data_IF_917257209170
#
_entry.id   IF_917257209170
#
_cell.length_a   1.000
_cell.length_b   1.000
_cell.length_c   1.000
_cell.angle_alpha   90.00
_cell.angle_beta   90.00
_cell.angle_gamma   90.00
#
_symmetry.space_group_name_H-M   'P 1'
#
loop_
_entity.id
_entity.type
_entity.pdbx_description
1 polymer ?
#
# COMPACT_ATOMS: atom_id res chain seq x y z
N UNK A 1 -1.09 29.62 5.75
CA UNK A 1 -2.30 28.86 6.10
C UNK A 1 -1.79 27.52 6.72
N UNK A 2 -1.66 27.42 8.13
CA UNK A 2 -1.31 25.99 8.73
C UNK A 2 -1.74 24.90 8.52
N UNK A 3 -3.02 24.69 8.14
CA UNK A 3 -3.87 23.30 7.56
C UNK A 3 -2.67 22.88 6.80
N UNK A 4 -2.11 23.17 5.25
CA UNK A 4 -1.61 23.13 4.01
C UNK A 4 -0.72 22.57 4.75
N UNK A 5 0.51 23.19 5.49
CA UNK A 5 1.58 22.75 5.80
C UNK A 5 1.48 21.02 6.51
N UNK A 6 0.10 21.26 7.22
CA UNK A 6 0.44 19.68 7.76
C UNK A 6 -0.49 18.62 6.88
N UNK A 7 -0.73 18.91 5.59
CA UNK A 7 -1.12 18.46 4.45
C UNK A 7 -0.07 17.86 3.38
N UNK A 8 1.12 18.86 3.60
CA UNK A 8 2.48 18.13 3.23
C UNK A 8 2.92 16.98 3.84
N UNK A 9 2.98 17.13 5.08
CA UNK A 9 3.44 16.41 5.81
C UNK A 9 2.93 15.07 5.64
N UNK A 10 1.63 15.10 5.82
CA UNK A 10 0.60 14.06 5.71
C UNK A 10 0.26 13.27 4.44
N UNK A 11 0.65 14.23 3.45
CA UNK A 11 1.26 13.41 1.57
C UNK A 11 2.45 13.08 1.85
N UNK A 12 3.15 13.26 2.77
CA UNK A 12 5.21 12.42 2.54
C UNK A 12 4.52 11.10 3.40
N UNK A 13 4.06 11.44 4.46
CA UNK A 13 3.63 10.43 5.60
C UNK A 13 2.99 8.81 5.00
N UNK A 14 1.79 9.46 4.44
CA UNK A 14 1.43 8.45 3.67
C UNK A 14 2.44 7.43 2.47
N UNK A 15 3.12 8.26 1.24
CA UNK A 15 3.59 7.67 0.61
C UNK A 15 4.47 6.60 1.59
N UNK A 16 5.10 6.75 2.51
CA UNK A 16 6.29 5.86 3.41
C UNK A 16 5.16 4.96 3.99
N UNK A 17 4.14 5.39 4.47
CA UNK A 17 3.24 4.47 4.92
C UNK A 17 3.01 3.32 3.98
N UNK A 18 2.61 4.05 2.67
CA UNK A 18 2.52 2.70 1.68
C UNK A 18 3.23 1.91 1.41
N UNK A 19 4.64 2.48 1.08
CA UNK A 19 5.51 1.47 0.65
C UNK A 19 5.76 0.57 1.93
N UNK A 20 5.58 1.10 2.90
CA UNK A 20 5.76 0.07 4.20
C UNK A 20 4.84 -1.04 4.16
N UNK A 21 3.67 -0.71 3.95
CA UNK A 21 2.51 -1.83 4.32
C UNK A 21 2.88 -2.53 3.16
N UNK A 22 2.49 -2.51 1.83
CA UNK A 22 3.04 -3.10 0.61
C UNK A 22 4.22 -3.86 0.97
N UNK A 23 5.15 -3.51 1.34
CA UNK A 23 6.52 -4.39 1.49
C UNK A 23 6.16 -5.67 2.39
N UNK A 24 5.67 -5.00 3.72
CA UNK A 24 5.30 -5.91 4.98
C UNK A 24 4.26 -6.79 4.50
N UNK A 25 3.34 -6.58 3.44
CA UNK A 25 2.73 -7.85 2.50
C UNK A 25 3.09 -9.08 1.50
N UNK A 26 3.99 -8.48 0.73
CA UNK A 26 5.02 -8.99 0.51
C UNK A 26 5.98 -10.01 1.37
N UNK A 27 6.68 -9.50 2.15
CA UNK A 27 7.56 -10.09 3.15
C UNK A 27 6.72 -11.28 3.94
N UNK A 28 5.34 -10.78 4.03
CA UNK A 28 4.51 -11.68 5.16
C UNK A 28 4.28 -13.18 4.10
N UNK A 29 3.68 -12.61 2.94
CA UNK A 29 3.43 -13.52 2.07
C UNK A 29 4.69 -14.56 1.85
N UNK A 30 5.93 -13.86 1.35
CA UNK A 30 7.02 -14.71 0.94
C UNK A 30 7.75 -15.37 2.84
N UNK A 31 7.62 -15.20 3.34
CA UNK A 31 7.86 -15.98 4.50
C UNK A 31 7.24 -17.48 4.67
N UNK A 32 5.35 -17.08 4.57
CA UNK A 32 5.08 -18.29 4.87
C UNK A 32 5.12 -18.99 3.85
N UNK A 33 5.04 -18.64 2.40
CA UNK A 33 5.67 -19.64 0.88
C UNK A 33 6.85 -20.35 1.73
N UNK A 34 8.04 -19.37 1.82
CA UNK A 34 8.88 -20.25 2.01
C UNK A 34 9.14 -21.27 3.79
N UNK A 35 7.96 -21.21 4.45
CA UNK A 35 7.65 -21.73 5.71
C UNK A 35 6.85 -23.28 5.11
N UNK A 36 5.85 -23.30 4.11
CA UNK A 36 5.51 -24.65 3.34
C UNK A 36 6.47 -24.95 2.95
N UNK A 37 6.94 -24.49 1.69
CA UNK A 37 8.07 -25.26 0.91
C UNK A 37 9.19 -26.24 1.82
N UNK A 38 9.87 -25.43 2.82
CA UNK A 38 10.48 -26.23 3.87
C UNK A 38 9.92 -27.72 4.59
N UNK A 39 8.24 -27.55 4.93
CA UNK A 39 7.87 -28.55 5.78
C UNK A 39 7.47 -29.35 4.43
N UNK A 40 6.67 -28.82 3.04
CA UNK A 40 5.92 -29.86 2.93
C UNK A 40 7.02 -30.26 1.24
N UNK A 41 7.84 -29.89 1.08
CA UNK A 41 8.57 -29.84 -0.95
C UNK A 41 9.80 -30.40 -0.08
N UNK A 42 9.72 -31.84 -0.41
CA UNK A 42 11.23 -32.78 -0.13
C UNK A 42 11.64 -32.95 -1.80
N UNK A 43 12.21 -32.47 -2.07
CA UNK A 43 13.00 -32.87 -3.61
C UNK A 43 14.04 -33.95 -3.16
N UNK A 44 13.92 -35.00 -3.87
CA UNK A 44 14.63 -35.93 -3.88
C UNK A 44 15.25 -36.28 -5.17
N UNK A 45 16.58 -36.90 -5.38
CA UNK A 45 17.32 -37.42 -6.73
C UNK A 45 16.58 -37.44 -7.56
N UNK A 46 15.54 -38.20 -7.67
CA UNK A 46 14.60 -38.76 -8.73
C UNK A 46 13.32 -38.28 -9.29
N UNK A 47 13.16 -36.91 -8.20
CA UNK A 47 12.28 -35.86 -8.59
C UNK A 47 12.59 -34.54 -8.44
N UNK A 48 13.09 -33.68 -9.25
CA UNK A 48 13.91 -32.71 -9.21
C UNK A 48 12.64 -31.34 -9.13
N UNK A 49 11.48 -31.78 -9.18
CA UNK A 49 10.12 -31.27 -9.06
C UNK A 49 9.61 -31.10 -8.38
N UNK A 50 9.36 -30.01 -7.75
CA UNK A 50 7.90 -30.09 -6.91
C UNK A 50 6.78 -30.98 -7.41
N UNK A 51 5.84 -31.33 -7.21
CA UNK A 51 4.69 -32.00 -7.42
C UNK A 51 3.20 -30.67 -7.40
N UNK A 52 2.95 -30.83 -8.43
CA UNK A 52 1.74 -29.82 -8.90
C UNK A 52 0.74 -28.83 -7.97
N UNK A 53 0.60 -30.60 -7.16
CA UNK A 53 -0.11 -30.12 -5.71
C UNK A 53 0.58 -28.90 -4.99
N UNK A 54 1.37 -29.31 -4.48
CA UNK A 54 2.58 -28.60 -3.65
C UNK A 54 2.58 -27.25 -4.21
N UNK A 55 2.74 -27.10 -5.33
CA UNK A 55 3.23 -25.67 -6.23
C UNK A 55 1.78 -25.18 -6.28
N UNK A 56 0.57 -25.47 -6.54
CA UNK A 56 -0.22 -25.06 -6.17
C UNK A 56 -0.93 -24.26 -5.08
N UNK A 57 -0.67 -25.08 -4.26
CA UNK A 57 -0.40 -24.59 -3.02
C UNK A 57 0.34 -22.98 -2.59
N UNK A 58 1.65 -23.38 -2.84
CA UNK A 58 2.31 -22.59 -2.59
C UNK A 58 2.04 -21.02 -3.26
N UNK A 59 1.29 -21.15 -4.71
CA UNK A 59 0.72 -19.82 -5.01
C UNK A 59 -0.82 -19.48 -4.58
N UNK A 60 -1.71 -20.46 -3.97
CA UNK A 60 -2.81 -20.09 -3.22
C UNK A 60 -2.11 -18.94 -2.03
N UNK A 61 -1.05 -19.33 -1.63
CA UNK A 61 -0.98 -18.76 -0.05
C UNK A 61 -0.42 -17.46 -0.79
N UNK A 62 0.63 -17.61 -1.39
CA UNK A 62 0.71 -15.76 -1.77
C UNK A 62 -0.16 -14.86 -2.55
N UNK A 63 -1.13 -15.43 -2.72
CA UNK A 63 -2.46 -15.50 -3.50
C UNK A 63 -3.38 -14.66 -2.52
N UNK A 64 -3.89 -15.55 -1.58
CA UNK A 64 -4.75 -15.23 0.05
C UNK A 64 -3.75 -13.85 0.45
N UNK A 65 -2.52 -14.03 0.84
CA UNK A 65 -1.55 -12.71 1.17
C UNK A 65 -1.70 -11.46 0.58
N UNK A 66 -1.34 -11.74 -1.09
CA UNK A 66 -1.68 -10.51 -1.68
C UNK A 66 -3.10 -9.67 -1.73
N UNK A 67 -4.12 -10.44 -1.67
CA UNK A 67 -5.06 -10.13 -1.20
C UNK A 67 -5.72 -9.45 -0.15
N UNK A 68 -5.50 -10.04 1.12
CA UNK A 68 -5.10 -9.12 2.15
C UNK A 68 -4.27 -7.75 2.37
N UNK A 69 -2.97 -8.20 1.83
CA UNK A 69 -2.18 -6.64 2.10
C UNK A 69 -3.16 -5.53 1.20
N UNK A 70 -3.45 -6.08 -0.35
CA UNK A 70 -4.23 -4.95 -0.85
C UNK A 70 -5.34 -4.96 -0.15
N UNK A 71 -6.34 -5.09 0.08
CA UNK A 71 -7.50 -4.85 0.64
C UNK A 71 -7.25 -3.73 2.03
N UNK A 72 -6.09 -4.06 2.52
CA UNK A 72 -6.29 -3.16 3.78
C UNK A 72 -5.45 -2.05 3.18
N UNK A 73 -4.30 -1.56 2.58
CA UNK A 73 -3.99 -0.81 1.37
C UNK A 73 -4.85 0.36 0.76
N UNK A 74 -6.04 -0.24 0.39
CA UNK A 74 -7.18 0.10 -0.42
C UNK A 74 -8.13 0.89 0.92
N UNK A 75 -8.66 0.66 1.72
CA UNK A 75 -9.47 0.77 2.95
C UNK A 75 -8.61 2.10 3.47
N UNK A 76 -7.41 2.14 3.76
CA UNK A 76 -6.89 3.33 3.99
C UNK A 76 -6.80 4.57 2.86
N UNK A 77 -6.27 4.05 1.68
CA UNK A 77 -5.77 4.90 1.09
C UNK A 77 -7.38 5.76 0.82
N UNK A 78 -8.57 4.84 0.70
CA UNK A 78 -9.65 5.40 -0.15
C UNK A 78 -10.20 6.42 1.33
N UNK A 79 -10.46 5.42 2.88
CA UNK A 79 -10.89 6.60 3.95
C UNK A 79 -10.30 7.67 3.83
N UNK A 80 -8.84 7.98 3.80
CA UNK A 80 -7.89 8.74 4.11
C UNK A 80 -8.53 10.13 2.72
N UNK A 81 -8.03 9.49 1.86
CA UNK A 81 -8.77 10.56 0.70
C UNK A 81 -10.04 11.70 0.83
N UNK A 82 -11.05 10.58 1.10
CA UNK A 82 -12.12 11.18 1.56
C UNK A 82 -12.28 11.86 3.47
N UNK A 83 -11.74 11.13 3.99
CA UNK A 83 -11.49 12.17 5.32
C UNK A 83 -11.16 13.63 5.11
N UNK A 84 -9.96 13.60 3.93
CA UNK A 84 -9.09 14.57 4.30
C UNK A 84 -9.81 15.52 3.33
N UNK A 85 -10.53 15.60 2.25
CA UNK A 85 -10.98 16.39 1.07
C UNK A 85 -12.31 16.82 2.03
N UNK A 86 -12.97 16.22 3.01
CA UNK A 86 -14.32 16.40 4.02
C UNK A 86 -13.50 17.74 4.78
N UNK A 87 -12.74 17.14 5.13
CA UNK A 87 -11.72 17.92 6.45
C UNK A 87 -11.64 19.42 6.44
N UNK A 88 -10.17 19.61 5.25
CA UNK A 88 -10.32 21.10 5.03
C UNK A 88 -9.36 20.94 3.21
N UNK A 89 -10.00 22.05 2.56
CA UNK A 89 -9.55 21.67 1.21
C UNK A 89 -8.08 22.25 1.18
N UNK A 90 -7.51 23.11 1.85
CA UNK A 90 -6.21 23.95 1.73
C UNK A 90 -5.55 22.70 2.03
N UNK A 91 -5.90 21.53 3.49
CA UNK A 91 -4.75 20.94 3.69
C UNK A 91 -4.66 19.55 2.49
N UNK A 92 -6.39 19.32 2.08
CA UNK A 92 -6.18 18.24 0.98
C UNK A 92 -5.05 18.48 -0.21
N UNK A 93 -5.43 19.99 -0.61
CA UNK A 93 -4.65 20.26 -2.07
C UNK A 93 -2.84 20.16 -1.02
N UNK A 94 -2.52 20.48 -0.38
CA UNK A 94 -1.09 20.06 0.62
C UNK A 94 -0.87 18.81 0.33
N UNK A 95 -1.68 17.86 1.08
CA UNK A 95 -1.61 16.35 0.62
C UNK A 95 -0.99 15.80 -0.89
N UNK A 96 -1.81 16.37 -1.27
CA UNK A 96 -2.18 15.55 -2.78
C UNK A 96 -0.75 16.05 -3.47
N UNK A 97 -0.17 17.58 -3.40
CA UNK A 97 0.99 18.06 -4.12
C UNK A 97 2.22 16.84 -3.32
N UNK A 98 2.00 17.12 -1.80
CA UNK A 98 3.01 16.33 -1.28
C UNK A 98 2.97 14.94 -1.84
N UNK A 99 2.06 13.92 -2.00
CA UNK A 99 2.12 12.52 -2.55
C UNK A 99 2.85 12.58 -4.00
N UNK A 100 2.24 13.49 -4.18
CA UNK A 100 2.97 13.74 -5.67
C UNK A 100 4.52 13.55 -5.85
N UNK A 101 5.12 14.84 -5.10
CA UNK A 101 6.38 14.91 -5.51
C UNK A 101 7.12 13.45 -4.35
N UNK A 102 6.77 13.42 -3.08
CA UNK A 102 7.68 12.19 -2.58
C UNK A 102 7.18 10.77 -3.49
N UNK A 103 5.78 10.83 -3.57
CA UNK A 103 5.41 9.46 -4.51
C UNK A 103 6.28 9.37 -5.88
N UNK A 104 6.60 10.77 -6.44
CA UNK A 104 7.69 10.25 -7.61
C UNK A 104 9.03 10.09 -7.19
N UNK A 105 9.37 10.77 -6.02
CA UNK A 105 11.07 10.26 -5.94
C UNK A 105 11.55 9.16 -5.27
N UNK A 106 10.60 8.39 -4.49
CA UNK A 106 10.22 7.50 -3.95
C UNK A 106 9.95 6.23 -4.93
N UNK A 107 9.07 6.32 -5.80
CA UNK A 107 8.99 5.35 -7.30
C UNK A 107 10.15 5.37 -7.65
N UNK A 108 10.52 6.50 -8.25
CA UNK A 108 11.87 6.30 -8.60
C UNK A 108 13.56 5.65 -7.99
N UNK A 109 13.52 5.70 -6.84
CA UNK A 109 14.28 5.67 -5.99
C UNK A 109 13.96 4.07 -5.56
N UNK A 110 13.04 3.54 -5.84
CA UNK A 110 12.96 1.75 -5.25
C UNK A 110 12.72 1.20 -6.40
N UNK A 111 12.55 1.53 -7.68
CA UNK A 111 12.57 0.91 -9.39
C UNK A 111 13.83 0.99 -9.16
N UNK A 112 15.03 1.70 -9.39
CA UNK A 112 16.74 1.52 -9.72
C UNK A 112 17.12 0.89 -8.52
N UNK A 113 16.55 1.20 -7.51
CA UNK A 113 17.69 0.30 -6.33
C UNK A 113 17.46 -1.13 -6.46
N UNK A 114 16.27 -1.54 -6.52
CA UNK A 114 15.92 -2.89 -7.10
C UNK A 114 16.38 -3.73 -8.65
N UNK A 115 16.68 -2.48 -9.34
CA UNK A 115 16.75 -3.22 -10.61
C UNK A 115 18.47 -3.52 -10.48
N UNK A 116 18.93 -2.32 -10.06
CA UNK A 116 20.48 -2.47 -10.05
C UNK A 116 21.04 -3.59 -8.99
N UNK A 117 20.31 -4.19 -7.91
CA UNK A 117 20.38 -5.75 -7.60
C UNK A 117 20.37 -6.75 -8.15
N UNK A 118 19.06 -7.05 -9.03
CA UNK A 118 19.11 -7.74 -9.90
C UNK A 118 20.10 -8.07 -11.08
N UNK A 119 20.20 -6.50 -11.51
CA UNK A 119 21.37 -6.85 -12.39
C UNK A 119 23.25 -6.82 -11.79
N UNK A 120 23.09 -6.35 -10.47
CA UNK A 120 24.42 -6.84 -10.07
C UNK A 120 24.02 -8.46 -9.57
N UNK A 121 23.37 -9.13 -9.80
CA UNK A 121 23.22 -10.26 -9.26
C UNK A 121 23.44 -11.53 -11.01
N UNK A 122 22.65 -10.98 -11.59
CA UNK A 122 23.04 -11.48 -13.07
C UNK A 122 24.41 -11.24 -14.10
N UNK A 123 24.89 -10.24 -13.16
CA UNK A 123 26.61 -9.49 -13.58
C UNK A 123 27.16 -11.33 -13.01
N UNK A 124 27.00 -11.45 -11.89
CA UNK A 124 27.36 -12.43 -10.86
C UNK A 124 27.47 -14.14 -11.28
N UNK A 125 26.28 -14.32 -11.99
CA UNK A 125 25.67 -15.07 -12.77
C UNK A 125 26.06 -15.46 -13.99
N UNK A 126 26.25 -14.40 -14.89
CA UNK A 126 26.52 -14.46 -16.24
C UNK A 126 27.77 -14.20 -16.66
N UNK A 127 28.48 -12.84 -16.02
CA UNK A 127 29.57 -12.59 -16.68
C UNK A 127 31.31 -13.23 -15.48
N UNK A 128 30.68 -13.21 -14.51
CA UNK A 128 31.63 -13.72 -13.07
C UNK A 128 31.49 -15.08 -13.34
N UNK A 129 30.10 -15.74 -13.65
CA UNK A 129 30.00 -16.93 -13.66
C UNK A 129 30.32 -17.72 -12.54
N UNK A 130 30.10 -17.18 -11.33
CA UNK A 130 30.82 -17.38 -10.27
C UNK A 130 29.42 -17.98 -9.26
N UNK A 131 28.57 -18.76 -9.71
CA UNK A 131 26.97 -19.13 -8.97
C UNK A 131 27.57 -20.38 -8.01
N UNK A 132 27.10 -20.38 -7.01
CA UNK A 132 27.62 -21.08 -5.40
C UNK A 132 28.70 -20.29 -4.93
N UNK A 133 29.31 -19.36 -4.93
CA UNK A 133 29.53 -18.57 -4.30
C UNK A 133 29.19 -18.03 -3.58
N UNK A 134 30.43 -17.16 -1.98
CA UNK A 134 29.93 -16.55 -1.18
C UNK A 134 29.44 -15.16 -1.76
N UNK A 135 29.98 -14.39 -3.09
CA UNK A 135 29.65 -13.50 -3.73
C UNK A 135 28.02 -13.47 -3.96
N UNK A 136 27.66 -14.71 -4.72
CA UNK A 136 26.50 -15.09 -5.49
C UNK A 136 25.66 -15.34 -4.20
N UNK A 137 25.82 -15.92 -2.96
CA UNK A 137 25.03 -15.91 -2.13
C UNK A 137 24.51 -14.25 -1.65
N UNK A 138 25.76 -13.08 -1.34
CA UNK A 138 25.35 -12.16 -1.12
C UNK A 138 24.41 -11.73 -1.70
N UNK A 139 24.71 -11.57 -3.54
CA UNK A 139 23.89 -10.93 -4.66
C UNK A 139 22.35 -11.34 -4.76
N UNK A 140 21.97 -12.67 -3.87
CA UNK A 140 20.89 -13.22 -3.98
C UNK A 140 19.88 -12.50 -2.61
N UNK A 141 20.79 -12.22 -1.80
CA UNK A 141 20.35 -11.78 -0.74
C UNK A 141 19.58 -10.00 -0.80
N UNK A 142 20.71 -9.43 -2.02
CA UNK A 142 20.68 -8.12 -2.52
C UNK A 142 19.04 -7.86 -3.34
N UNK A 143 19.15 -8.68 -3.96
CA UNK A 143 17.67 -9.05 -4.79
C UNK A 143 16.33 -9.35 -4.38
N UNK A 144 16.70 -10.19 -3.56
CA UNK A 144 15.61 -10.59 -2.46
C UNK A 144 14.88 -9.29 -1.80
N UNK A 145 15.97 -8.41 -1.26
CA UNK A 145 15.27 -7.25 -0.83
C UNK A 145 14.79 -6.76 -1.59
N UNK A 146 15.33 -6.30 -3.06
CA UNK A 146 14.82 -5.47 -3.71
C UNK A 146 13.73 -6.15 -4.62
N UNK A 147 13.38 -7.16 -4.45
CA UNK A 147 12.23 -7.79 -5.66
C UNK A 147 10.70 -6.49 -4.96
N UNK A 148 10.39 -6.74 -3.60
CA UNK A 148 9.37 -5.75 -2.80
C UNK A 148 9.05 -4.55 -3.50
N UNK A 149 10.57 -3.57 -3.73
CA UNK A 149 10.76 -2.16 -3.79
C UNK A 149 10.66 -2.08 -5.55
N UNK A 150 11.10 -3.31 -6.53
CA UNK A 150 10.86 -2.90 -8.19
C UNK A 150 9.62 -3.33 -8.37
N UNK A 151 9.15 -4.04 -8.04
CA UNK A 151 7.90 -5.33 -8.05
C UNK A 151 6.61 -5.07 -7.73
N UNK A 152 6.84 -4.57 -6.54
CA UNK A 152 5.77 -3.96 -5.70
C UNK A 152 5.25 -2.93 -5.73
N UNK A 153 5.98 -2.08 -4.27
CA UNK A 153 6.20 -0.68 -3.98
C UNK A 153 6.79 0.56 -5.20
N UNK A 154 7.09 0.29 -5.78
CA UNK A 154 7.65 1.24 -7.32
C UNK A 154 6.64 1.73 -7.98
N UNK A 155 6.23 0.16 -8.62
CA UNK A 155 5.11 0.03 -9.70
C UNK A 155 3.58 0.84 -8.95
N UNK A 156 3.32 0.41 -7.76
CA UNK A 156 2.07 0.65 -7.34
C UNK A 156 1.86 2.61 -6.45
N UNK A 157 2.77 2.53 -6.47
CA UNK A 157 2.79 4.63 -6.32
C UNK A 157 2.06 5.49 -6.96
N UNK A 158 2.33 4.80 -8.67
CA UNK A 158 1.83 5.65 -9.83
C UNK A 158 0.08 4.97 -9.78
N UNK A 159 -0.42 4.47 -9.70
CA UNK A 159 -1.71 3.94 -9.66
C UNK A 159 -2.30 4.72 -8.32
N UNK A 160 -1.78 4.73 -7.55
CA UNK A 160 -2.02 5.20 -6.16
C UNK A 160 -2.44 6.60 -6.18
N UNK A 161 -1.46 7.13 -6.19
CA UNK A 161 -0.71 8.81 -6.56
C UNK A 161 -2.63 9.36 -7.78
N UNK A 162 -2.57 8.16 -8.86
CA UNK A 162 -3.33 8.85 -9.50
C UNK A 162 -5.08 8.89 -9.14
N UNK A 163 -5.26 7.66 -8.67
CA UNK A 163 -6.35 7.00 -7.51
C UNK A 163 -6.62 8.38 -7.11
N UNK A 164 -5.98 8.06 -5.72
CA UNK A 164 -6.14 9.60 -4.87
C UNK A 164 -6.49 10.90 -5.45
N UNK A 165 -5.64 11.39 -6.18
CA UNK A 165 -6.42 12.83 -7.44
C UNK A 165 -7.36 12.97 -8.04
N UNK A 166 -7.44 11.60 -8.27
CA UNK A 166 -8.92 11.32 -9.41
C UNK A 166 -10.01 11.21 -8.21
N UNK A 167 -10.26 10.19 -7.70
CA UNK A 167 -11.12 10.55 -6.54
C UNK A 167 -11.35 11.79 -5.61
N UNK A 168 -10.01 12.01 -5.12
CA UNK A 168 -10.24 13.35 -4.47
C UNK A 168 -10.75 14.60 -5.45
N UNK A 169 -10.71 14.37 -6.40
CA UNK A 169 -11.80 16.12 -6.92
C UNK A 169 -13.00 15.63 -6.75
N UNK A 170 -13.64 14.45 -7.11
CA UNK A 170 -15.10 13.76 -6.84
C UNK A 170 -14.88 14.29 -4.70
N UNK A 171 -14.36 13.62 -3.98
CA UNK A 171 -14.51 13.63 -2.65
C UNK A 171 -14.57 15.52 -1.98
N UNK A 172 -13.53 16.14 -2.96
CA UNK A 172 -13.58 17.78 -2.63
C UNK A 172 -14.48 18.40 -3.44
N UNK A 173 -15.72 17.96 -4.59
CA UNK A 173 -16.64 18.01 -4.67
C UNK A 173 -18.04 17.88 -3.77
N UNK A 174 -18.26 16.98 -3.06
CA UNK A 174 -18.69 16.52 -2.21
C UNK A 174 -18.62 17.48 -0.66
N UNK A 175 -17.40 17.72 -0.68
CA UNK A 175 -17.14 19.05 0.26
C UNK A 175 -17.70 19.76 0.47
N UNK A 176 -17.22 20.31 -0.85
CA UNK A 176 -17.78 21.82 -1.04
C UNK A 176 -19.36 22.41 -1.19
N UNK A 177 -19.80 20.71 -1.69
CA UNK A 177 -21.53 20.83 -2.09
C UNK A 177 -22.20 20.60 -0.66
N UNK A 178 -21.60 19.97 0.50
CA UNK A 178 -22.31 19.93 1.78
C UNK A 178 -21.72 21.34 2.53
N UNK A 179 -20.96 21.97 2.16
CA UNK A 179 -20.36 23.42 2.89
C UNK A 179 -20.88 24.39 2.27
N UNK A 180 -21.23 24.27 1.11
CA UNK A 180 -22.22 25.30 0.42
C UNK A 180 -23.52 25.50 1.27
N UNK A 181 -24.52 23.86 1.38
CA UNK A 181 -25.26 23.50 1.97
C UNK A 181 -25.25 24.13 2.86
N UNK A 182 -24.63 23.78 4.19
CA UNK A 182 -24.34 24.48 5.12
C UNK A 182 -24.19 25.96 4.97
N UNK A 183 -24.13 26.50 4.74
CA UNK A 183 -24.19 28.19 4.65
C UNK A 183 -25.41 28.55 3.33
N UNK A 184 -26.16 28.17 2.88
CA UNK A 184 -27.45 28.53 2.24
C UNK A 184 -26.85 29.11 1.09
N UNK A 185 -25.38 28.32 0.48
CA UNK A 185 -25.43 29.55 -0.72
C UNK A 185 -25.47 28.44 -1.86
N UNK A 186 -25.38 28.99 -3.36
CA UNK A 186 -25.55 28.27 -4.64
C UNK A 186 -24.00 28.47 -5.04
N UNK A 187 -23.68 27.83 -6.17
CA UNK A 187 -22.57 26.96 -6.69
C UNK A 187 -21.76 28.74 -7.47
N UNK A 188 -22.25 29.71 -7.41
CA UNK A 188 -21.63 31.11 -7.43
C UNK A 188 -21.47 31.72 -5.90
N UNK A 189 -21.46 31.42 -5.01
CA UNK A 189 -21.43 31.92 -3.76
C UNK A 189 -22.35 32.94 -3.19
N UNK A 190 -23.95 33.16 -4.42
CA UNK A 190 -25.12 33.86 -3.56
C UNK A 190 -25.47 33.26 -2.72
N UNK A 191 -26.05 33.59 -1.32
CA UNK A 191 -27.00 32.84 -0.47
C UNK A 191 -28.46 33.02 -0.64
N UNK A 192 -29.02 31.83 -1.29
CA UNK A 192 -29.82 31.70 -1.68
C UNK A 192 -31.16 30.99 -1.14
N UNK A 193 -30.81 30.28 0.24
CA UNK A 193 -31.84 29.67 1.22
C UNK A 193 -30.86 29.96 2.71
N UNK A 194 -31.63 29.25 3.86
CA UNK A 194 -31.41 29.49 5.14
C UNK A 194 -30.50 28.70 5.02
N UNK A 195 -29.10 28.68 6.09
CA UNK A 195 -28.04 28.54 6.41
C UNK A 195 -28.82 27.22 6.95
N UNK A 196 -27.91 25.61 6.94
CA UNK A 196 -28.86 24.30 7.22
C UNK A 196 -27.56 23.68 8.10
N UNK A 197 -27.17 24.12 8.69
CA UNK A 197 -25.45 23.50 10.08
C UNK A 197 -25.61 21.86 9.90
N UNK A 198 -26.57 21.10 9.57
CA UNK A 198 -26.80 20.11 9.73
C UNK A 198 -26.26 19.43 8.65
N UNK A 199 -25.60 20.14 7.59
CA UNK A 199 -24.75 19.85 6.17
C UNK A 199 -22.89 19.60 6.65
N UNK A 200 -23.04 20.30 7.65
CA UNK A 200 -22.01 20.57 7.88
C UNK A 200 -20.93 19.46 9.22
N UNK A 201 -22.13 18.81 10.48
CA UNK A 201 -21.64 18.09 10.68
C UNK A 201 -21.96 16.99 9.94
N UNK A 202 -22.64 16.62 8.87
CA UNK A 202 -22.61 15.62 8.25
C UNK A 202 -20.80 15.50 7.67
N UNK A 203 -20.11 16.38 6.75
CA UNK A 203 -19.21 16.35 6.43
C UNK A 203 -18.05 16.16 7.33
N UNK A 204 -18.20 16.77 8.62
CA UNK A 204 -17.53 16.30 9.89
C UNK A 204 -17.51 14.71 10.44
N UNK A 205 -18.94 14.52 10.23
CA UNK A 205 -18.52 13.22 10.59
C UNK A 205 -17.84 11.79 9.61
N UNK A 206 -18.04 12.50 7.99
CA UNK A 206 -17.17 11.87 7.35
C UNK A 206 -15.89 11.89 7.29
N UNK A 207 -15.54 13.33 7.63
CA UNK A 207 -14.22 13.18 7.98
C UNK A 207 -13.82 12.30 8.82
N UNK A 208 -14.31 12.78 10.27
CA UNK A 208 -13.81 11.51 11.36
C UNK A 208 -14.17 10.19 11.31
N UNK A 209 -15.27 9.98 10.82
CA UNK A 209 -15.07 8.20 10.46
C UNK A 209 -14.46 7.89 9.75
N UNK A 210 -14.46 8.72 8.08
CA UNK A 210 -13.22 7.88 7.46
C UNK A 210 -11.81 8.09 8.17
N UNK A 211 -11.45 8.69 8.69
CA UNK A 211 -10.19 8.95 9.72
C UNK A 211 -10.07 7.67 10.35
N UNK A 212 -11.03 7.82 10.94
CA UNK A 212 -10.95 6.65 12.18
C UNK A 212 -10.51 4.84 11.25
N UNK A 213 -11.50 4.23 10.35
CA UNK A 213 -11.75 3.62 9.45
C UNK A 213 -9.91 3.49 9.04
N UNK A 214 -9.65 4.08 8.28
CA UNK A 214 -8.39 4.99 7.72
C UNK A 214 -7.16 4.01 8.93
N UNK A 215 -7.07 4.83 10.06
CA UNK A 215 -5.84 4.48 11.10
C UNK A 215 -6.61 3.15 11.26
N UNK A 216 -7.41 2.37 11.65
CA UNK A 216 -7.63 1.08 12.21
C UNK A 216 -6.96 0.14 10.91
N UNK A 217 -7.33 0.54 9.27
CA UNK A 217 -6.51 0.10 8.45
C UNK A 217 -5.41 0.08 7.83
N UNK A 218 -4.77 1.45 8.40
CA UNK A 218 -3.11 1.73 8.39
C UNK A 218 -2.55 0.77 9.70
N UNK A 219 -2.67 0.60 11.00
CA UNK A 219 -2.51 -0.18 11.89
C UNK A 219 -2.81 -1.33 11.42
N UNK A 220 -3.96 -2.25 11.20
CA UNK A 220 -3.86 -3.49 10.82
C UNK A 220 -2.77 -3.92 9.28
N UNK A 221 -2.36 -2.97 8.36
CA UNK A 221 -1.26 -3.36 7.40
C UNK A 221 0.15 -3.67 8.12
N UNK A 222 0.32 -3.53 9.06
CA UNK A 222 1.16 -3.79 9.97
C UNK A 222 0.72 -4.74 10.98
N UNK A 223 0.04 -4.98 11.74
CA UNK A 223 0.12 -5.57 13.04
C UNK A 223 -0.82 -6.67 13.10
N UNK A 224 -1.59 -6.25 11.99
CA UNK A 224 -2.61 -8.21 11.43
C UNK A 224 -2.13 -8.67 10.00
N UNK A 225 -0.90 -8.17 9.43
CA UNK A 225 -0.12 -8.52 8.84
C UNK A 225 1.21 -9.60 9.46
N UNK A 226 1.48 -8.97 10.60
CA UNK A 226 2.53 -9.54 11.17
C UNK A 226 2.62 -11.18 11.05
N UNK A 227 3.98 -11.69 11.13
CA UNK A 227 4.38 -13.18 10.96
C UNK A 227 4.17 -13.72 12.47
N UNK A 228 3.59 -14.76 12.97
CA UNK A 228 3.34 -15.15 14.27
C UNK A 228 1.61 -14.48 14.77
N UNK A 229 1.18 -13.74 13.54
CA UNK A 229 0.13 -13.18 14.43
C UNK A 229 -1.69 -13.79 14.12
N UNK A 230 -2.44 -14.34 15.42
CA UNK A 230 -3.66 -15.17 15.39
C UNK A 230 -4.40 -15.13 13.54
N UNK A 231 -4.10 -14.01 13.22
CA UNK A 231 -4.98 -14.37 11.79
C UNK A 231 -4.07 -14.44 10.74
N UNK A 232 -2.77 -14.36 11.20
CA UNK A 232 -1.84 -15.52 10.42
C UNK A 232 -1.83 -16.82 10.35
N UNK A 233 -2.04 -17.38 11.36
CA UNK A 233 -2.23 -18.82 11.97
C UNK A 233 -3.65 -19.31 11.16
N UNK A 234 -4.91 -18.53 11.54
CA UNK A 234 -6.10 -18.83 10.92
C UNK A 234 -6.07 -19.00 9.35
N UNK A 235 -5.56 -17.83 8.37
CA UNK A 235 -4.96 -18.48 7.15
C UNK A 235 -4.02 -19.43 6.66
N UNK A 236 -2.96 -20.30 7.78
CA UNK A 236 -2.44 -20.91 7.83
C UNK A 236 -3.38 -22.08 7.53
N UNK A 237 -4.06 -22.49 8.84
CA UNK A 237 -4.96 -23.38 8.90
C UNK A 237 -6.00 -23.42 7.70
N UNK A 238 -6.56 -22.65 7.17
CA UNK A 238 -7.14 -22.32 6.23
C UNK A 238 -6.90 -22.81 5.02
N UNK A 239 -5.57 -22.51 4.58
CA UNK A 239 -5.04 -23.29 3.41
C UNK A 239 -4.18 -24.82 3.88
N UNK A 240 -3.93 -25.13 4.84
CA UNK A 240 -3.96 -26.90 4.93
C UNK A 240 -4.81 -27.27 5.44
N UNK A 241 -5.91 -26.69 5.37
CA UNK A 241 -7.43 -28.06 5.32
C UNK A 241 -7.73 -27.99 4.02
#
# INVERSE_FOLDING_TARGET
>A
HPPFLLGLVAGGAIIYWFTGASTQAVSTGAYRAVEFIKANIKLDSDSPKASVEDSNKVVEICTLYAQKGMKNIFMVVFFSTLAFACLDPYFFIGYLISMALFGLYQAIFMANAGGAWDNAKKIVETELRAKGTDLHAATIVGDTVGDPFKDTSSVALNPVIKFTTLFGVLAVGLALELNNKALGLDEMGAQVHAAAPIYNYIRYAIAGVGLVISMFFAWRSFYGMRIGSAESDAAQKAAAA
#
